data_IF_006373637502
#
_entry.id   IF_006373637502
#
_cell.length_a   1.000
_cell.length_b   1.000
_cell.length_c   1.000
_cell.angle_alpha   90.00
_cell.angle_beta   90.00
_cell.angle_gamma   90.00
#
_symmetry.space_group_name_H-M   'P 1'
#
loop_
_entity.id
_entity.type
_entity.pdbx_description
1 polymer ?
#
# COMPACT_ATOMS: atom_id res chain seq x y z
N UNK A 1 -33.64 -21.37 11.23
CA UNK A 1 -32.10 -21.37 10.70
C UNK A 1 -31.80 -22.04 9.39
N UNK A 2 -31.85 -20.79 8.62
CA UNK A 2 -32.19 -19.88 7.28
C UNK A 2 -30.64 -20.54 6.82
N UNK A 3 -31.07 -21.85 5.75
CA UNK A 3 -30.09 -21.56 4.60
C UNK A 3 -29.74 -20.78 3.63
N UNK A 4 -28.65 -20.06 4.10
CA UNK A 4 -27.96 -19.10 2.80
C UNK A 4 -27.39 -19.75 1.24
N UNK A 5 -27.72 -20.68 0.85
CA UNK A 5 -27.58 -20.81 -0.16
C UNK A 5 -26.69 -19.88 -1.41
N UNK A 6 -26.16 -19.16 -0.38
CA UNK A 6 -24.96 -18.32 -1.73
C UNK A 6 -24.60 -19.00 -2.85
N UNK A 7 -24.81 -18.77 -3.71
CA UNK A 7 -24.81 -19.58 -5.21
C UNK A 7 -23.21 -19.45 -5.62
N UNK A 8 -22.31 -19.56 -4.90
CA UNK A 8 -21.14 -19.61 -4.95
C UNK A 8 -19.94 -20.74 -5.34
N UNK A 9 -18.71 -20.52 -5.44
CA UNK A 9 -17.93 -21.57 -6.21
C UNK A 9 -17.79 -22.86 -5.09
N UNK A 10 -17.71 -23.95 -5.30
CA UNK A 10 -17.77 -25.37 -4.37
C UNK A 10 -15.87 -25.12 -3.56
N UNK A 11 -15.45 -26.16 -2.14
CA UNK A 11 -13.70 -25.73 -2.30
C UNK A 11 -13.60 -26.40 -3.28
N UNK A 12 -13.87 -27.53 -4.08
CA UNK A 12 -12.90 -28.40 -4.89
C UNK A 12 -12.88 -27.66 -6.39
N UNK A 13 -14.20 -27.12 -6.99
CA UNK A 13 -13.82 -25.61 -7.92
C UNK A 13 -12.94 -25.40 -7.71
N UNK A 14 -13.06 -24.48 -6.32
CA UNK A 14 -11.78 -23.53 -5.71
C UNK A 14 -10.68 -24.03 -5.63
N UNK A 15 -10.27 -25.24 -5.66
CA UNK A 15 -8.87 -25.91 -5.86
C UNK A 15 -8.60 -26.08 -7.27
N UNK A 16 -9.84 -26.34 -8.43
CA UNK A 16 -8.97 -26.40 -9.49
C UNK A 16 -8.24 -24.99 -10.21
N UNK A 17 -9.76 -24.37 -10.02
CA UNK A 17 -9.43 -23.03 -10.98
C UNK A 17 -7.97 -22.17 -10.02
N UNK A 18 -7.83 -22.52 -8.97
CA UNK A 18 -6.94 -21.55 -8.16
C UNK A 18 -5.15 -22.54 -8.19
N UNK A 19 -5.55 -23.77 -9.02
CA UNK A 19 -4.55 -23.96 -10.13
C UNK A 19 -4.20 -23.60 -11.25
N UNK A 20 -5.28 -23.63 -12.46
CA UNK A 20 -5.30 -22.72 -13.71
C UNK A 20 -4.64 -21.39 -13.33
N UNK A 21 -5.33 -20.78 -12.15
CA UNK A 21 -4.83 -19.27 -12.12
C UNK A 21 -3.45 -20.14 -11.92
N UNK A 22 -2.98 -20.38 -11.37
CA UNK A 22 -1.27 -20.42 -10.86
C UNK A 22 -0.86 -20.38 -12.04
N UNK A 23 -0.37 -21.74 -13.02
CA UNK A 23 -0.30 -21.85 -14.05
C UNK A 23 -0.68 -20.94 -14.94
N UNK A 24 -1.30 -19.93 -15.43
CA UNK A 24 -1.63 -18.78 -15.98
C UNK A 24 -1.21 -17.46 -15.76
N UNK A 25 -0.51 -17.39 -14.19
CA UNK A 25 0.38 -16.41 -13.52
C UNK A 25 1.82 -16.51 -14.01
N UNK A 26 2.30 -18.07 -14.15
CA UNK A 26 3.27 -18.44 -14.33
C UNK A 26 3.89 -18.32 -15.83
N UNK A 27 2.77 -18.58 -16.40
CA UNK A 27 2.90 -18.29 -18.52
C UNK A 27 2.71 -16.97 -18.41
N UNK A 28 1.85 -16.48 -17.84
CA UNK A 28 1.92 -14.80 -18.19
C UNK A 28 3.45 -14.45 -17.70
N UNK A 29 3.94 -14.16 -16.51
CA UNK A 29 5.19 -14.03 -16.48
C UNK A 29 6.26 -13.90 -16.57
N UNK A 30 6.79 -15.33 -17.37
CA UNK A 30 7.58 -15.71 -18.30
C UNK A 30 7.32 -15.36 -19.48
N UNK A 31 6.39 -15.00 -20.28
CA UNK A 31 6.13 -14.93 -21.84
C UNK A 31 5.77 -13.28 -21.22
N UNK A 32 5.86 -12.89 -20.37
CA UNK A 32 5.38 -11.13 -20.44
C UNK A 32 6.39 -10.35 -22.05
N UNK A 33 7.72 -11.05 -22.18
CA UNK A 33 8.94 -10.19 -22.90
C UNK A 33 7.42 -10.49 -24.32
N UNK A 34 6.93 -10.86 -24.74
CA UNK A 34 6.29 -10.95 -26.18
C UNK A 34 4.99 -10.17 -26.17
N UNK A 35 4.47 -9.66 -25.05
CA UNK A 35 3.31 -8.83 -25.34
C UNK A 35 3.47 -7.49 -25.39
N UNK A 36 2.34 -7.00 -25.49
CA UNK A 36 2.82 -5.41 -26.13
C UNK A 36 2.54 -4.95 -24.89
N UNK A 37 3.69 -3.63 -24.34
CA UNK A 37 3.35 -3.03 -23.28
C UNK A 37 2.21 -1.85 -23.30
N UNK A 38 1.90 -1.29 -24.46
CA UNK A 38 1.03 -0.28 -24.68
C UNK A 38 -0.26 -0.90 -25.61
N UNK A 39 -1.26 -1.11 -24.76
CA UNK A 39 -2.41 -1.48 -25.34
C UNK A 39 -3.18 -0.82 -27.07
N UNK A 40 -3.81 -1.96 -27.81
CA UNK A 40 -3.66 -1.18 -29.01
C UNK A 40 -5.24 -1.13 -29.24
N UNK A 41 -6.07 -0.41 -28.32
CA UNK A 41 -7.19 -0.22 -28.17
C UNK A 41 -7.61 0.95 -27.51
N UNK A 42 -8.55 1.54 -28.42
CA UNK A 42 -9.25 2.80 -28.03
C UNK A 42 -9.86 2.57 -26.45
N UNK A 43 -9.38 4.25 -25.62
CA UNK A 43 -9.90 4.38 -24.20
C UNK A 43 -11.30 3.70 -23.74
N UNK A 44 -11.95 3.75 -24.94
CA UNK A 44 -13.47 3.83 -24.61
C UNK A 44 -14.31 2.27 -24.55
N UNK A 45 -13.76 1.69 -24.77
CA UNK A 45 -14.00 0.34 -25.02
C UNK A 45 -14.63 -0.78 -23.77
N UNK A 46 -13.07 -0.68 -22.87
CA UNK A 46 -12.63 -1.52 -21.86
C UNK A 46 -11.60 -0.91 -21.00
N UNK A 47 -11.91 -1.02 -19.64
CA UNK A 47 -10.47 -0.61 -19.06
C UNK A 47 -9.31 -1.88 -19.50
N UNK A 48 -8.82 -1.54 -20.20
CA UNK A 48 -7.72 -2.72 -20.23
C UNK A 48 -6.12 -2.65 -19.17
N UNK A 49 -5.97 -3.92 -18.64
CA UNK A 49 -4.92 -4.40 -17.97
C UNK A 49 -3.49 -3.52 -18.78
N UNK A 50 -3.18 -2.31 -18.18
CA UNK A 50 -1.82 -2.01 -18.36
C UNK A 50 -0.60 -2.64 -17.84
N UNK A 51 0.18 -3.62 -18.67
CA UNK A 51 1.18 -3.99 -18.59
C UNK A 51 2.14 -3.58 -17.93
N UNK A 52 2.60 -3.42 -16.41
CA UNK A 52 3.76 -2.76 -15.86
C UNK A 52 4.92 -3.34 -15.54
N UNK A 53 4.79 -4.80 -15.78
CA UNK A 53 6.03 -6.00 -16.01
C UNK A 53 6.76 -5.82 -16.75
N UNK A 54 6.47 -5.42 -17.76
CA UNK A 54 6.70 -5.04 -19.45
C UNK A 54 7.67 -3.89 -19.84
N UNK A 55 9.26 -3.67 -18.97
CA UNK A 55 9.74 -2.88 -19.39
C UNK A 55 9.30 -1.28 -20.01
N UNK A 56 8.35 -0.60 -19.72
CA UNK A 56 8.35 0.79 -19.77
C UNK A 56 9.75 1.18 -19.15
N UNK A 57 10.65 1.50 -20.15
CA UNK A 57 12.09 1.84 -20.00
C UNK A 57 11.96 3.62 -18.65
N UNK A 58 10.55 4.22 -18.70
CA UNK A 58 10.63 5.21 -18.11
C UNK A 58 9.59 5.19 -17.00
N UNK A 59 9.16 4.04 -16.39
CA UNK A 59 8.20 4.01 -15.77
C UNK A 59 8.60 3.57 -14.70
N UNK A 60 8.06 3.94 -13.42
CA UNK A 60 8.81 3.38 -12.29
C UNK A 60 7.91 1.95 -11.87
N UNK A 61 9.29 1.34 -11.28
CA UNK A 61 9.26 -0.32 -11.75
C UNK A 61 8.45 -0.60 -10.31
N UNK A 62 7.34 -1.92 -10.59
CA UNK A 62 6.21 -2.27 -9.57
C UNK A 62 6.46 -3.50 -9.74
N UNK A 63 6.73 -3.66 -8.08
CA UNK A 63 7.52 -4.73 -7.10
C UNK A 63 6.61 -5.95 -7.35
N UNK A 64 6.31 -6.62 -8.65
CA UNK A 64 5.86 -7.94 -8.59
C UNK A 64 6.62 -9.02 -8.41
N UNK A 65 6.50 -9.76 -7.34
CA UNK A 65 7.53 -11.21 -7.39
C UNK A 65 6.30 -12.28 -6.94
N UNK A 66 6.97 -13.36 -7.33
CA UNK A 66 6.14 -14.99 -7.19
C UNK A 66 6.20 -14.69 -5.31
N UNK A 67 6.83 -14.65 -4.85
CA UNK A 67 6.18 -14.07 -2.99
C UNK A 67 5.26 -13.34 -2.63
N UNK A 68 5.09 -12.35 -3.38
CA UNK A 68 4.31 -11.48 -2.55
C UNK A 68 3.19 -11.71 -3.53
N UNK A 69 2.94 -11.86 -4.70
CA UNK A 69 1.42 -12.68 -5.40
C UNK A 69 0.90 -13.96 -3.74
N UNK A 70 2.07 -14.81 -3.78
CA UNK A 70 1.61 -15.37 -2.88
C UNK A 70 0.82 -15.07 -1.19
N UNK A 71 2.05 -14.05 -0.90
CA UNK A 71 1.72 -13.19 0.28
C UNK A 71 0.06 -12.99 0.52
N UNK A 72 0.51 -12.29 -0.91
CA UNK A 72 -1.52 -11.68 -1.16
C UNK A 72 -2.42 -12.68 -1.41
N UNK A 73 -2.52 -13.46 -1.59
CA UNK A 73 -3.46 -14.61 -1.98
C UNK A 73 -3.60 -14.92 -0.60
N UNK A 74 -2.27 -15.11 0.64
CA UNK A 74 -2.89 -15.56 2.02
C UNK A 74 -3.55 -14.56 2.42
N UNK A 75 -3.28 -13.48 2.67
CA UNK A 75 -3.02 -11.89 3.01
C UNK A 75 -5.32 -12.18 2.89
N UNK A 76 -5.27 -12.24 1.78
CA UNK A 76 -6.66 -12.33 1.22
C UNK A 76 -7.73 -13.41 1.89
N UNK A 77 -7.18 -14.40 1.75
CA UNK A 77 -7.23 -16.04 2.70
C UNK A 77 -7.98 -15.28 4.23
N UNK A 78 -7.16 -15.27 4.68
CA UNK A 78 -7.44 -14.23 6.40
C UNK A 78 -8.17 -13.90 6.19
N UNK A 79 -8.56 -12.74 5.27
CA UNK A 79 -9.50 -11.78 5.25
C UNK A 79 -9.49 -10.56 6.87
N UNK A 80 -8.42 -10.65 7.45
CA UNK A 80 -8.35 -10.20 8.65
C UNK A 80 -7.80 -7.99 8.27
N UNK A 81 -8.58 -7.28 8.67
CA UNK A 81 -8.45 -6.20 8.32
C UNK A 81 -7.99 -5.89 10.27
N UNK A 82 -6.41 -5.02 10.03
CA UNK A 82 -5.40 -4.81 11.30
C UNK A 82 -5.71 -3.21 11.18
N UNK A 83 -7.51 -2.95 11.86
CA UNK A 83 -7.74 -1.49 12.50
C UNK A 83 -7.26 -1.13 13.40
N UNK A 84 -6.69 -2.45 14.72
CA UNK A 84 -6.34 -2.04 15.95
C UNK A 84 -5.95 -3.47 16.24
N UNK A 85 -4.66 -3.70 17.30
CA UNK A 85 -4.11 -4.31 17.84
C UNK A 85 -4.88 -6.03 18.15
N UNK A 86 -5.96 -5.36 19.08
CA UNK A 86 -7.20 -6.17 19.18
C UNK A 86 -7.83 -6.88 18.10
N UNK A 87 -7.60 -6.16 17.29
CA UNK A 87 -8.66 -6.91 15.93
C UNK A 87 -7.86 -8.47 15.63
N UNK A 88 -6.45 -7.86 14.72
CA UNK A 88 -5.55 -8.60 14.45
C UNK A 88 -4.13 -8.45 15.29
N UNK A 89 -4.24 -9.05 16.74
CA UNK A 89 -2.67 -9.07 16.61
C UNK A 89 -1.20 -9.64 16.54
N UNK A 90 -1.25 -10.65 16.05
CA UNK A 90 -0.63 -11.46 14.58
C UNK A 90 0.44 -10.53 13.57
N UNK A 91 -0.32 -9.92 13.05
CA UNK A 91 -0.52 -8.95 11.89
C UNK A 91 0.01 -7.84 12.09
N UNK A 92 -0.55 -6.91 13.45
CA UNK A 92 0.25 -5.98 14.17
C UNK A 92 2.14 -6.44 14.83
N UNK A 93 2.11 -7.47 15.57
CA UNK A 93 3.18 -8.16 15.44
C UNK A 93 4.08 -8.58 14.57
N UNK A 94 3.77 -9.10 13.52
CA UNK A 94 4.78 -9.48 12.08
C UNK A 94 4.98 -7.79 11.65
N UNK A 95 4.31 -7.27 11.17
CA UNK A 95 4.43 -5.77 10.73
C UNK A 95 6.00 -4.94 11.48
N UNK A 96 5.72 -4.97 12.62
CA UNK A 96 6.78 -4.52 13.80
C UNK A 96 7.94 -5.16 13.68
N UNK A 97 8.08 -6.61 13.34
CA UNK A 97 9.26 -7.26 13.03
C UNK A 97 10.04 -7.21 11.44
N UNK A 98 9.16 -7.41 10.49
CA UNK A 98 9.41 -7.06 9.17
C UNK A 98 9.62 -5.35 8.96
N UNK A 99 9.39 -4.43 9.99
CA UNK A 99 10.20 -3.23 9.62
C UNK A 99 11.12 -2.50 10.60
N UNK A 100 11.54 -3.76 11.58
CA UNK A 100 12.91 -3.43 12.32
C UNK A 100 14.00 -3.81 11.84
N UNK A 101 13.09 -5.30 10.61
CA UNK A 101 14.54 -5.87 9.66
C UNK A 101 14.82 -5.36 8.48
N UNK A 102 13.68 -4.41 7.70
CA UNK A 102 13.82 -3.34 6.75
C UNK A 102 15.04 -2.14 7.20
N UNK A 103 14.39 -1.66 8.42
CA UNK A 103 15.34 -0.81 9.43
C UNK A 103 16.48 -0.97 9.30
N UNK A 104 17.53 -1.85 10.02
CA UNK A 104 18.62 -2.65 9.80
C UNK A 104 18.96 -2.99 8.41
N UNK A 105 18.53 -3.51 7.42
CA UNK A 105 18.59 -3.61 5.96
C UNK A 105 19.33 -2.31 5.22
N UNK A 106 18.55 -0.82 5.90
CA UNK A 106 18.97 0.28 5.49
C UNK A 106 19.71 0.60 6.09
N UNK A 107 19.96 0.55 7.59
CA UNK A 107 21.10 0.96 8.52
C UNK A 107 20.59 2.38 8.59
N UNK A 108 19.28 2.46 9.05
CA UNK A 108 18.58 3.27 9.94
C UNK A 108 18.96 3.20 11.43
N UNK A 109 18.73 4.25 12.33
CA UNK A 109 19.03 4.28 13.65
C UNK A 109 17.89 3.50 14.58
N UNK A 110 18.05 2.13 15.21
CA UNK A 110 16.93 1.89 15.73
C UNK A 110 16.05 3.04 16.61
N UNK A 111 14.54 3.59 15.90
CA UNK A 111 13.55 4.12 16.39
C UNK A 111 12.38 3.28 15.89
N UNK A 112 11.38 3.52 16.93
CA UNK A 112 9.99 3.03 16.45
C UNK A 112 9.53 3.22 15.50
N UNK A 113 9.74 2.13 14.60
CA UNK A 113 9.12 2.38 12.93
C UNK A 113 7.60 2.05 13.51
N UNK A 114 6.82 2.75 13.65
CA UNK A 114 5.73 2.87 13.78
C UNK A 114 4.51 2.96 12.50
N UNK A 115 4.29 2.46 11.69
CA UNK A 115 3.59 2.16 10.46
C UNK A 115 3.89 3.47 9.73
N UNK A 116 4.77 3.54 9.05
CA UNK A 116 4.54 4.51 7.39
C UNK A 116 5.61 3.82 6.51
N UNK A 117 4.92 3.48 5.76
CA UNK A 117 5.39 3.25 4.54
C UNK A 117 4.54 3.99 2.57
N UNK A 118 3.46 4.76 2.62
CA UNK A 118 2.78 5.22 2.06
C UNK A 118 2.08 6.48 2.23
N UNK A 119 1.67 7.09 3.44
CA UNK A 119 0.98 8.11 3.85
C UNK A 119 1.94 8.39 4.40
N UNK A 120 2.83 8.55 4.56
CA UNK A 120 4.21 9.29 5.43
C UNK A 120 3.77 10.70 5.10
N UNK A 121 4.13 11.23 3.92
CA UNK A 121 4.16 12.57 3.31
C UNK A 121 3.09 13.49 4.29
N UNK A 122 1.19 12.82 4.18
CA UNK A 122 0.48 13.32 4.74
C UNK A 122 0.58 13.41 6.49
N UNK A 123 0.97 11.99 6.88
CA UNK A 123 0.61 11.77 8.75
C UNK A 123 1.81 12.37 9.07
N UNK A 124 3.19 12.97 8.55
CA UNK A 124 4.07 13.54 9.38
C UNK A 124 4.08 14.63 8.82
N UNK A 125 3.39 15.60 7.88
CA UNK A 125 2.96 16.92 8.00
C UNK A 125 1.78 17.03 8.79
N UNK A 126 1.15 16.43 9.23
CA UNK A 126 0.02 16.40 10.04
C UNK A 126 0.67 16.46 11.51
N UNK A 127 1.49 15.46 11.87
CA UNK A 127 1.87 15.48 13.34
C UNK A 127 3.06 16.39 13.48
N UNK A 128 3.93 17.03 12.32
CA UNK A 128 4.54 18.23 12.79
C UNK A 128 3.94 19.47 12.87
N UNK A 129 2.40 19.30 11.96
CA UNK A 129 1.59 20.73 12.38
C UNK A 129 0.82 20.40 13.68
N UNK A 130 0.94 19.10 14.16
CA UNK A 130 0.34 19.21 15.56
C UNK A 130 0.90 19.77 16.56
N UNK A 131 2.80 19.27 16.11
CA UNK A 131 3.33 19.68 17.61
C UNK A 131 3.70 21.43 17.95
N UNK A 132 3.90 21.63 16.47
CA UNK A 132 4.30 23.36 16.14
C UNK A 132 3.09 23.99 16.79
N UNK A 133 1.58 23.34 16.64
CA UNK A 133 0.33 23.97 16.93
C UNK A 133 0.55 23.97 18.22
N UNK A 134 0.92 23.30 19.27
CA UNK A 134 0.59 23.01 20.51
C UNK A 134 1.86 23.92 21.34
N UNK A 135 3.04 23.91 20.80
CA UNK A 135 4.09 24.96 21.02
C UNK A 135 3.44 26.46 20.47
N UNK A 136 3.01 26.78 20.09
CA UNK A 136 2.62 27.98 19.56
C UNK A 136 1.52 28.33 20.62
N UNK A 137 0.39 27.60 20.74
CA UNK A 137 -0.76 27.53 21.64
C UNK A 137 -0.26 27.61 23.14
N UNK A 138 0.65 27.00 23.55
CA UNK A 138 1.43 27.76 25.00
C UNK A 138 2.37 29.08 24.94
N UNK A 139 2.51 29.40 24.07
CA UNK A 139 3.22 31.03 23.77
C UNK A 139 2.34 31.72 23.52
N UNK A 140 0.81 31.83 22.64
CA UNK A 140 0.01 32.71 22.47
C UNK A 140 -1.30 32.53 22.47
N UNK A 141 -1.45 32.05 23.89
CA UNK A 141 -2.77 31.55 24.88
C UNK A 141 -3.98 32.13 24.20
N UNK A 142 -4.18 33.69 23.93
CA UNK A 142 -5.12 34.11 23.53
C UNK A 142 -5.48 34.59 22.09
N UNK A 143 -4.69 33.85 21.35
CA UNK A 143 -4.35 34.02 19.40
C UNK A 143 -5.81 32.51 19.38
N UNK A 144 -6.76 32.84 18.75
CA UNK A 144 -7.50 31.72 18.19
C UNK A 144 -6.44 30.51 16.89
N UNK A 145 -6.52 29.57 17.27
CA UNK A 145 -6.26 28.03 16.71
C UNK A 145 -5.91 28.87 15.03
N UNK A 146 -7.17 28.39 14.39
CA UNK A 146 -7.32 29.07 12.82
C UNK A 146 -6.43 30.60 12.52
N UNK A 147 -5.65 31.20 13.32
CA UNK A 147 -5.09 32.21 12.80
C UNK A 147 -4.11 31.52 13.34
N UNK A 148 -3.27 31.04 13.84
CA UNK A 148 -1.91 30.18 13.85
C UNK A 148 -1.86 29.58 12.64
N UNK A 149 -2.95 28.61 12.62
CA UNK A 149 -2.52 27.73 11.49
C UNK A 149 -2.66 28.37 10.21
N UNK A 150 -3.27 29.45 10.01
CA UNK A 150 -2.91 30.17 8.62
C UNK A 150 -1.33 30.87 8.51
N UNK A 151 -0.37 31.19 9.54
CA UNK A 151 0.52 31.25 9.11
C UNK A 151 1.94 30.18 8.93
N UNK A 152 1.39 28.87 9.30
CA UNK A 152 2.27 27.32 9.10
C UNK A 152 2.53 27.80 7.71
N UNK A 153 3.53 27.23 7.22
CA UNK A 153 4.07 27.31 5.75
C UNK A 153 4.97 26.01 6.30
N UNK A 154 4.76 24.96 5.09
CA UNK A 154 5.70 23.65 4.67
C UNK A 154 6.86 23.88 3.38
N UNK A 155 7.92 23.62 3.26
CA UNK A 155 8.83 23.61 2.23
C UNK A 155 9.40 22.07 1.73
N UNK A 156 9.53 22.39 0.50
CA UNK A 156 9.42 21.06 -0.22
C UNK A 156 10.69 21.81 -1.52
N UNK A 157 10.60 20.67 -2.37
CA UNK A 157 12.20 21.07 -3.32
C UNK A 157 10.94 20.75 -4.34
N UNK A 158 11.08 21.53 -5.72
CA UNK A 158 10.58 21.59 -7.00
C UNK A 158 10.63 20.36 -7.65
N UNK A 159 11.48 18.89 -7.35
CA UNK A 159 11.32 18.16 -7.66
C UNK A 159 10.90 17.03 -6.93
N UNK A 160 9.55 17.39 -6.12
CA UNK A 160 8.96 16.36 -5.42
C UNK A 160 7.81 16.03 -5.85
N UNK A 161 7.34 14.95 -5.40
CA UNK A 161 6.09 14.12 -6.39
C UNK A 161 4.57 14.96 -5.67
N UNK A 162 3.72 14.90 -6.85
CA UNK A 162 2.48 16.07 -6.71
C UNK A 162 2.01 15.84 -5.61
N UNK A 163 1.85 14.45 -4.49
CA UNK A 163 1.69 14.24 -3.53
C UNK A 163 1.99 15.18 -1.86
N UNK A 164 2.66 16.26 -2.38
CA UNK A 164 2.97 16.86 -1.00
C UNK A 164 1.99 18.20 -1.14
#
# INVERSE_FOLDING_TARGET
MNNCSLGGMKPAEFRQHGKEMVDYIVDYLENIHRRRVVPAIEPALFPTVFEHSSKCIDAIDTGNSFPSILADMISDALGCMGFSWAACPAMTELEIIMLDWFGKMIGLPPFETFGAYFECNFVSLLAARFEVLKELRQRFPFVEEGLLMSKLVAYCSKEVSCTI
#
